data_IF_941788223985
#
_entry.id   IF_941788223985
#
_cell.length_a   1.000
_cell.length_b   1.000
_cell.length_c   1.000
_cell.angle_alpha   90.00
_cell.angle_beta   90.00
_cell.angle_gamma   90.00
#
_symmetry.space_group_name_H-M   'P 1'
#
loop_
_entity.id
_entity.type
_entity.pdbx_description
1 polymer ?
#
# COMPACT_ATOMS: atom_id res chain seq x y z
N UNK A 1 -24.13 21.36 16.40
CA UNK A 1 -22.65 20.52 17.07
C UNK A 1 -22.34 18.85 16.68
N UNK A 2 -21.28 18.89 16.42
CA UNK A 2 -20.69 17.47 16.40
C UNK A 2 -20.98 16.36 17.14
N UNK A 3 -21.32 16.80 18.24
CA UNK A 3 -21.98 16.38 19.41
C UNK A 3 -23.47 16.01 19.34
N UNK A 4 -24.19 16.64 18.77
CA UNK A 4 -25.62 16.57 18.79
C UNK A 4 -25.63 15.85 17.32
N UNK A 5 -24.43 15.72 16.30
CA UNK A 5 -24.73 15.01 15.38
C UNK A 5 -24.25 13.95 15.47
N UNK A 6 -23.38 13.29 16.50
CA UNK A 6 -22.81 12.17 17.53
C UNK A 6 -24.24 11.27 17.79
N UNK A 7 -24.66 12.09 18.67
CA UNK A 7 -26.43 11.57 18.91
C UNK A 7 -27.17 11.31 18.72
N UNK A 8 -27.47 11.99 17.46
CA UNK A 8 -28.42 11.55 16.54
C UNK A 8 -27.84 9.95 15.88
N UNK A 9 -26.53 10.20 15.32
CA UNK A 9 -26.50 9.18 14.55
C UNK A 9 -26.45 7.36 15.43
N UNK A 10 -25.72 7.68 16.46
CA UNK A 10 -26.10 6.69 17.67
C UNK A 10 -27.56 6.36 17.75
N UNK A 11 -28.57 7.13 17.79
CA UNK A 11 -29.88 7.14 18.14
C UNK A 11 -30.24 6.44 17.34
N UNK A 12 -29.91 6.36 15.86
CA UNK A 12 -30.30 5.15 14.67
C UNK A 12 -29.72 4.15 14.93
N UNK A 13 -28.69 3.49 15.50
CA UNK A 13 -28.10 2.26 15.81
C UNK A 13 -28.98 1.46 16.97
N UNK A 14 -29.52 2.27 17.76
CA UNK A 14 -30.45 1.63 19.10
C UNK A 14 -31.19 0.58 18.42
N UNK A 15 -31.02 -0.50 19.45
CA UNK A 15 -31.95 -1.82 19.14
C UNK A 15 -31.18 -2.21 17.61
N UNK A 16 -29.93 -2.13 16.96
CA UNK A 16 -29.35 -2.66 16.10
C UNK A 16 -28.23 -3.66 16.39
N UNK A 17 -27.66 -3.70 17.48
CA UNK A 17 -26.64 -3.93 18.26
C UNK A 17 -27.06 -4.89 18.67
N UNK A 18 -27.54 -6.15 18.12
CA UNK A 18 -28.89 -7.31 18.64
C UNK A 18 -27.67 -8.65 18.05
N UNK A 19 -28.02 -9.57 19.03
CA UNK A 19 -27.11 -11.00 19.18
C UNK A 19 -28.96 -12.09 19.11
N UNK A 20 -28.17 -13.60 18.71
CA UNK A 20 -28.86 -14.63 18.66
C UNK A 20 -27.75 -15.39 19.05
N UNK A 21 -28.29 -16.59 19.31
CA UNK A 21 -27.93 -17.70 19.79
C UNK A 21 -26.63 -18.44 18.75
N UNK A 22 -27.18 -18.27 17.18
CA UNK A 22 -26.44 -18.69 16.15
C UNK A 22 -25.19 -17.74 15.85
N UNK A 23 -25.26 -16.13 16.16
CA UNK A 23 -24.40 -15.20 16.22
C UNK A 23 -23.39 -15.30 17.10
N UNK A 24 -23.49 -15.62 18.52
CA UNK A 24 -22.76 -16.29 19.31
C UNK A 24 -22.05 -17.10 19.09
N UNK A 25 -23.08 -18.42 19.11
CA UNK A 25 -21.94 -20.06 18.37
C UNK A 25 -20.80 -19.56 17.53
N UNK A 26 -21.07 -18.59 16.23
CA UNK A 26 -19.91 -18.33 15.09
C UNK A 26 -19.10 -17.89 15.97
N UNK A 27 -19.27 -16.41 16.81
CA UNK A 27 -18.01 -15.35 17.83
C UNK A 27 -17.22 -16.30 18.20
N UNK A 28 -17.65 -17.57 19.38
CA UNK A 28 -17.30 -18.30 19.95
C UNK A 28 -16.46 -19.52 19.16
N UNK A 29 -16.50 -19.97 17.77
CA UNK A 29 -15.81 -20.95 17.05
C UNK A 29 -14.82 -19.95 16.51
N UNK A 30 -14.95 -18.75 16.09
CA UNK A 30 -13.97 -17.65 15.78
C UNK A 30 -12.35 -17.54 16.59
N UNK A 31 -13.48 -17.48 17.77
CA UNK A 31 -12.38 -16.91 18.66
C UNK A 31 -11.63 -18.04 19.34
N UNK A 32 -12.00 -19.38 19.70
CA UNK A 32 -11.64 -20.33 20.72
C UNK A 32 -10.48 -20.69 20.48
N UNK A 33 -9.48 -20.42 19.53
CA UNK A 33 -7.90 -20.31 19.50
C UNK A 33 -7.33 -19.28 19.43
N UNK A 34 -8.09 -18.43 19.64
CA UNK A 34 -7.21 -17.03 20.02
C UNK A 34 -6.41 -16.97 21.65
N UNK A 35 -5.44 -16.03 21.58
CA UNK A 35 -4.85 -15.77 22.94
C UNK A 35 -4.85 -14.65 23.16
N UNK A 36 -4.98 -13.60 22.00
CA UNK A 36 -5.07 -12.26 22.30
C UNK A 36 -6.30 -11.51 21.81
N UNK A 37 -6.75 -10.32 22.54
CA UNK A 37 -7.77 -9.75 21.92
C UNK A 37 -7.72 -9.46 20.79
N UNK A 38 -6.65 -8.65 20.71
CA UNK A 38 -6.40 -8.33 19.01
C UNK A 38 -6.23 -9.52 18.25
N UNK A 39 -6.05 -10.84 18.45
CA UNK A 39 -6.15 -12.39 17.49
C UNK A 39 -8.03 -12.43 17.06
N UNK A 40 -8.43 -11.95 18.58
CA UNK A 40 -10.13 -12.26 18.93
C UNK A 40 -10.80 -11.14 17.13
N UNK A 41 -9.94 -9.98 17.65
CA UNK A 41 -10.78 -8.58 16.94
C UNK A 41 -10.60 -9.04 15.28
N UNK A 42 -9.33 -9.54 14.93
CA UNK A 42 -8.79 -9.65 13.54
C UNK A 42 -9.57 -10.74 13.33
N UNK A 43 -9.88 -12.01 14.15
CA UNK A 43 -11.07 -13.20 13.43
C UNK A 43 -12.13 -12.77 13.52
N UNK A 44 -13.05 -12.28 14.15
CA UNK A 44 -13.94 -11.17 13.87
C UNK A 44 -13.75 -10.41 12.67
N UNK A 45 -13.27 -9.70 13.14
CA UNK A 45 -12.78 -8.47 11.25
C UNK A 45 -12.86 -9.34 10.05
N UNK A 46 -12.25 -10.36 9.90
CA UNK A 46 -11.63 -11.37 8.58
C UNK A 46 -13.09 -12.12 8.14
N UNK A 47 -13.82 -12.29 9.60
CA UNK A 47 -14.76 -12.95 8.93
C UNK A 47 -15.60 -12.39 8.28
N UNK A 48 -16.48 -10.96 9.50
CA UNK A 48 -17.06 -10.10 8.46
C UNK A 48 -16.77 -9.63 7.15
N UNK A 49 -15.05 -9.23 7.13
CA UNK A 49 -14.69 -8.85 6.00
C UNK A 49 -14.85 -9.61 4.62
N UNK A 50 -14.83 -11.50 4.59
CA UNK A 50 -14.89 -11.88 3.54
C UNK A 50 -15.93 -12.64 3.33
N UNK A 51 -16.74 -13.16 4.20
CA UNK A 51 -17.78 -13.97 4.38
C UNK A 51 -19.47 -12.83 4.27
N UNK A 52 -19.64 -12.01 4.80
CA UNK A 52 -20.51 -10.89 4.55
C UNK A 52 -19.91 -9.84 3.38
N UNK A 53 -21.06 -10.34 2.01
CA UNK A 53 -20.84 -9.07 1.36
C UNK A 53 -20.85 -7.98 1.10
N UNK A 54 -19.66 -7.09 0.73
CA UNK A 54 -20.51 -5.89 0.81
C UNK A 54 -20.46 -5.16 -0.42
N UNK A 55 -22.00 -4.48 -0.39
CA UNK A 55 -23.38 -3.83 -1.40
C UNK A 55 -22.89 -2.78 -1.84
N UNK A 56 -21.91 -1.99 -1.82
CA UNK A 56 -21.81 -0.90 -2.06
C UNK A 56 -22.27 0.35 -2.32
N UNK A 57 -23.93 -0.07 -2.17
CA UNK A 57 -24.60 1.28 -2.55
C UNK A 57 -25.99 0.46 -2.00
N UNK A 58 -26.77 1.07 -0.91
CA UNK A 58 -28.37 0.37 -0.28
C UNK A 58 -29.10 0.66 -1.52
N UNK A 59 -29.52 -0.46 -2.10
CA UNK A 59 -30.73 -0.84 -2.62
C UNK A 59 -31.59 -0.65 -2.07
N UNK A 60 -31.67 -0.54 -0.54
CA UNK A 60 -32.74 -1.05 0.16
C UNK A 60 -33.65 1.12 0.71
N UNK A 61 -34.56 1.24 -0.35
CA UNK A 61 -35.18 2.41 -0.09
C UNK A 61 -35.96 2.65 1.37
N UNK A 62 -35.76 1.90 2.33
CA UNK A 62 -36.60 1.98 3.46
C UNK A 62 -35.18 2.23 4.72
N UNK A 63 -33.69 2.30 4.56
CA UNK A 63 -33.10 2.33 5.04
C UNK A 63 -31.80 3.51 4.88
N UNK A 64 -32.38 4.63 4.14
CA UNK A 64 -31.12 5.67 3.71
C UNK A 64 -29.50 5.40 4.34
N UNK A 65 -30.00 6.14 5.80
CA UNK A 65 -28.91 6.16 6.92
C UNK A 65 -28.91 5.18 7.41
N UNK A 66 -30.17 4.62 8.48
CA UNK A 66 -30.19 3.76 9.59
C UNK A 66 -29.59 2.03 9.57
N UNK A 67 -28.80 1.70 9.69
CA UNK A 67 -28.44 -0.33 9.77
C UNK A 67 -29.90 -0.98 9.58
N UNK A 68 -29.48 -1.99 9.12
CA UNK A 68 -30.15 -3.23 9.61
C UNK A 68 -29.38 -3.60 11.19
N UNK A 69 -30.12 -4.67 11.65
CA UNK A 69 -29.81 -5.26 12.48
C UNK A 69 -28.36 -6.76 12.30
N UNK A 70 -28.09 -6.41 13.43
CA UNK A 70 -26.36 -7.15 13.55
C UNK A 70 -26.89 -8.51 12.65
N UNK A 71 -28.31 -9.42 14.14
CA UNK A 71 -28.92 -10.60 13.14
C UNK A 71 -29.21 -10.38 11.96
N UNK A 72 -29.81 -9.48 11.30
CA UNK A 72 -30.73 -9.80 9.81
C UNK A 72 -29.15 -9.67 8.82
N UNK A 73 -27.81 -8.93 9.24
CA UNK A 73 -27.32 -8.78 8.38
C UNK A 73 -25.75 -10.07 8.56
N UNK A 74 -25.97 -10.78 9.51
CA UNK A 74 -25.28 -12.34 9.77
C UNK A 74 -25.97 -13.20 9.10
N UNK A 75 -27.36 -13.26 9.15
CA UNK A 75 -28.25 -14.28 8.21
C UNK A 75 -28.29 -13.83 6.77
N UNK A 76 -27.86 -13.15 6.66
CA UNK A 76 -28.15 -12.64 4.83
C UNK A 76 -26.97 -12.93 4.39
N UNK A 77 -25.82 -12.34 4.67
CA UNK A 77 -24.32 -12.86 4.40
C UNK A 77 -24.47 -11.17 3.60
N UNK A 78 -25.14 -10.42 3.23
CA UNK A 78 -24.56 -9.15 2.78
C UNK A 78 -24.84 -8.25 3.76
N UNK A 79 -24.21 -6.89 3.16
CA UNK A 79 -24.66 -5.79 3.90
C UNK A 79 -23.91 -4.78 3.31
N UNK A 80 -24.18 -3.31 3.45
CA UNK A 80 -23.46 -1.96 3.14
C UNK A 80 -22.07 -2.06 4.57
N UNK A 81 -21.85 -0.40 4.34
CA UNK A 81 -20.63 -0.12 5.32
C UNK A 81 -21.17 0.13 6.66
N UNK A 82 -22.43 0.43 6.91
CA UNK A 82 -23.05 0.33 8.59
C UNK A 82 -23.50 -0.55 8.63
N UNK A 83 -24.13 -1.77 7.94
CA UNK A 83 -24.40 -3.04 8.62
C UNK A 83 -23.02 -3.56 9.04
N UNK A 84 -22.20 -4.01 8.26
CA UNK A 84 -21.27 -4.74 8.85
C UNK A 84 -20.70 -4.01 9.79
N UNK A 85 -20.73 -2.60 10.10
CA UNK A 85 -19.91 -1.99 11.29
C UNK A 85 -20.50 -2.17 12.53
N UNK A 86 -22.41 -2.38 12.16
CA UNK A 86 -23.14 -2.73 13.46
C UNK A 86 -23.03 -4.49 13.65
N UNK A 87 -22.88 -5.36 12.57
CA UNK A 87 -22.64 -6.36 13.17
C UNK A 87 -21.19 -6.61 13.65
N UNK A 88 -20.14 -6.23 12.97
CA UNK A 88 -18.97 -6.39 13.54
C UNK A 88 -19.03 -5.55 15.32
N UNK A 89 -19.55 -4.05 15.42
CA UNK A 89 -19.53 -4.05 17.01
C UNK A 89 -20.73 -5.20 18.09
N UNK A 90 -21.66 -5.64 17.32
CA UNK A 90 -22.23 -6.62 17.83
C UNK A 90 -21.58 -8.10 18.59
N UNK A 91 -20.87 -8.34 17.41
CA UNK A 91 -19.81 -9.92 17.55
C UNK A 91 -18.38 -9.29 18.74
N UNK A 92 -17.78 -8.10 18.46
CA UNK A 92 -16.96 -7.45 19.80
C UNK A 92 -17.45 -7.72 20.77
N UNK A 93 -19.16 -7.08 21.14
CA UNK A 93 -19.76 -7.16 22.34
C UNK A 93 -19.87 -8.44 23.05
N UNK A 94 -20.18 -9.54 22.64
CA UNK A 94 -19.84 -10.47 22.77
C UNK A 94 -19.26 -11.29 23.50
N UNK A 95 -17.42 -11.07 23.13
CA UNK A 95 -16.05 -10.71 23.77
C UNK A 95 -15.96 -10.33 24.70
N UNK A 96 -16.97 -9.20 25.33
CA UNK A 96 -16.75 -7.71 25.97
C UNK A 96 -15.85 -6.66 25.43
N UNK A 97 -15.28 -6.60 23.79
CA UNK A 97 -14.87 -5.84 23.29
C UNK A 97 -15.53 -4.19 23.01
N UNK A 98 -15.66 -3.27 23.87
CA UNK A 98 -16.36 -2.47 23.32
C UNK A 98 -15.94 -1.56 21.77
N UNK A 99 -16.64 -1.68 21.19
CA UNK A 99 -16.53 -0.66 19.54
C UNK A 99 -17.68 0.12 19.96
N UNK A 100 -17.41 0.80 18.14
CA UNK A 100 -18.34 2.19 17.87
C UNK A 100 -18.61 2.07 16.57
N UNK A 101 -19.98 2.47 15.98
CA UNK A 101 -19.94 2.89 14.87
C UNK A 101 -18.95 3.91 14.26
N UNK A 102 -18.54 4.85 13.58
CA UNK A 102 -18.01 5.86 13.42
C UNK A 102 -17.39 5.89 11.36
N UNK A 103 -18.00 7.31 11.66
CA UNK A 103 -18.48 8.21 10.24
C UNK A 103 -17.08 8.95 9.71
N UNK A 104 -16.69 8.60 8.42
CA UNK A 104 -15.53 9.11 8.16
C UNK A 104 -16.24 9.55 6.32
N UNK A 105 -15.24 10.12 5.93
CA UNK A 105 -15.04 10.85 4.31
C UNK A 105 -13.70 10.32 3.72
N UNK A 106 -13.89 9.44 3.00
CA UNK A 106 -12.65 9.11 2.00
C UNK A 106 -12.52 9.52 0.83
N UNK A 107 -13.04 10.40 -0.07
CA UNK A 107 -12.76 10.83 -0.98
C UNK A 107 -13.46 12.27 -1.31
N UNK A 108 -14.03 12.86 0.14
CA UNK A 108 -13.93 14.30 0.22
C UNK A 108 -13.46 14.54 1.42
N UNK A 109 -13.05 16.23 1.96
CA UNK A 109 -12.40 17.09 2.48
C UNK A 109 -13.40 16.87 3.77
N UNK A 110 -13.49 16.53 4.89
CA UNK A 110 -14.31 17.22 5.97
C UNK A 110 -13.82 18.68 6.60
N UNK A 111 -14.80 19.53 6.52
CA UNK A 111 -14.75 20.88 6.82
C UNK A 111 -15.18 20.65 8.27
N UNK A 112 -14.15 20.92 9.42
CA UNK A 112 -14.60 20.69 10.65
C UNK A 112 -15.56 21.97 11.70
N UNK A 113 -15.13 23.01 11.02
CA UNK A 113 -16.02 24.01 11.63
C UNK A 113 -17.77 24.00 11.09
N UNK A 114 -17.86 23.29 9.92
CA UNK A 114 -19.27 23.37 9.62
C UNK A 114 -20.10 21.33 9.90
N UNK A 115 -20.86 21.49 11.32
CA UNK A 115 -21.27 20.37 11.45
C UNK A 115 -22.38 20.02 10.62
N UNK A 116 -22.39 18.85 9.94
CA UNK A 116 -23.20 18.25 9.03
C UNK A 116 -22.82 16.97 8.94
N UNK A 117 -24.55 16.05 9.09
CA UNK A 117 -23.57 14.85 8.69
C UNK A 117 -23.95 14.12 7.33
N UNK A 118 -23.11 14.60 6.41
CA UNK A 118 -22.41 14.24 5.43
C UNK A 118 -20.72 13.33 5.11
N UNK A 119 -21.38 12.01 5.05
CA UNK A 119 -20.20 11.09 5.19
C UNK A 119 -20.55 10.26 4.35
N UNK A 120 -19.59 9.59 3.65
CA UNK A 120 -19.31 8.47 2.79
C UNK A 120 -19.38 7.39 2.91
N UNK A 121 -19.03 6.95 4.21
CA UNK A 121 -18.66 5.98 4.66
C UNK A 121 -18.82 5.67 6.55
N UNK A 122 -18.70 4.57 6.76
CA UNK A 122 -18.87 3.95 7.73
C UNK A 122 -17.94 2.45 8.56
N UNK A 123 -17.19 2.94 9.30
CA UNK A 123 -16.24 2.01 9.95
C UNK A 123 -16.56 1.87 11.36
N UNK A 124 -15.45 0.45 12.14
CA UNK A 124 -15.67 0.20 13.10
C UNK A 124 -14.77 0.82 13.68
N UNK A 125 -14.65 1.59 15.05
CA UNK A 125 -13.75 2.10 15.70
C UNK A 125 -13.74 1.17 17.35
N UNK A 126 -13.06 0.39 17.16
CA UNK A 126 -12.59 -0.66 18.38
C UNK A 126 -11.81 -0.04 19.09
N UNK A 127 -12.48 -0.10 20.85
CA UNK A 127 -11.79 -0.05 21.71
C UNK A 127 -10.66 -0.65 22.53
N UNK A 128 -9.60 0.06 22.95
CA UNK A 128 -8.30 -1.29 23.18
C UNK A 128 -8.38 -1.01 24.65
N UNK A 129 -7.62 -2.07 25.39
CA UNK A 129 -7.63 -2.07 26.65
C UNK A 129 -6.61 -0.73 27.11
N UNK A 130 -6.32 0.31 26.47
CA UNK A 130 -4.96 0.79 26.73
C UNK A 130 -5.97 2.80 26.58
N UNK A 131 -7.15 1.98 26.04
CA UNK A 131 -8.35 2.73 25.99
C UNK A 131 -8.13 3.75 24.86
N UNK A 132 -6.72 2.89 23.91
CA UNK A 132 -7.03 3.44 22.35
C UNK A 132 -8.10 3.10 21.64
N UNK A 133 -8.59 3.96 20.80
CA UNK A 133 -9.51 3.90 19.23
C UNK A 133 -8.52 3.19 17.82
N UNK A 134 -8.78 1.96 18.04
CA UNK A 134 -8.31 1.39 16.09
C UNK A 134 -9.62 1.25 15.56
N UNK A 135 -9.41 1.90 14.12
CA UNK A 135 -10.38 2.05 12.98
C UNK A 135 -10.03 0.98 12.48
N UNK A 136 -11.21 -0.09 11.84
CA UNK A 136 -11.15 -1.63 11.49
C UNK A 136 -12.41 -0.75 10.07
N UNK A 137 -12.15 -1.14 8.92
CA UNK A 137 -13.20 -1.15 7.87
C UNK A 137 -13.67 -2.57 7.38
N UNK A 138 -14.60 -2.85 8.04
CA UNK A 138 -14.90 -4.72 7.62
C UNK A 138 -15.52 -4.60 6.16
N UNK A 139 -15.50 -3.27 5.36
CA UNK A 139 -15.36 -3.60 3.70
C UNK A 139 -14.66 -3.50 2.80
N UNK A 140 -13.22 -3.33 3.82
CA UNK A 140 -12.17 -4.21 2.57
C UNK A 140 -11.31 -5.16 3.14
N UNK A 141 -12.41 -6.46 2.02
CA UNK A 141 -12.18 -7.92 1.98
C UNK A 141 -10.80 -8.05 2.22
N UNK A 142 -9.70 -7.32 1.61
CA UNK A 142 -8.57 -7.98 1.53
C UNK A 142 -7.02 -7.38 2.41
N UNK A 143 -8.04 -6.40 3.75
CA UNK A 143 -7.22 -5.64 4.66
C UNK A 143 -6.35 -6.66 5.51
N UNK A 144 -5.08 -6.72 5.45
CA UNK A 144 -4.21 -7.41 6.56
C UNK A 144 -3.85 -6.77 7.60
N UNK A 145 -4.19 -5.42 7.91
CA UNK A 145 -3.90 -5.12 8.87
C UNK A 145 -4.87 -4.80 9.73
N UNK A 146 -3.78 -4.29 11.09
CA UNK A 146 -4.57 -4.18 12.33
C UNK A 146 -5.05 -2.83 12.59
N UNK A 147 -5.88 -2.41 11.92
CA UNK A 147 -6.68 -1.30 11.95
C UNK A 147 -6.25 -0.45 10.31
N UNK A 148 -7.20 0.36 9.92
CA UNK A 148 -6.90 1.01 8.98
C UNK A 148 -6.29 2.10 8.42
N UNK A 149 -4.68 2.20 8.17
CA UNK A 149 -3.99 2.87 7.65
C UNK A 149 -3.94 4.41 6.55
N UNK A 150 -5.22 4.15 5.96
CA UNK A 150 -6.03 5.02 5.49
C UNK A 150 -6.74 6.29 6.09
N UNK A 151 -6.99 5.66 7.33
CA UNK A 151 -8.02 6.42 8.53
C UNK A 151 -6.97 7.90 9.08
N UNK A 152 -5.75 7.63 8.98
CA UNK A 152 -4.93 8.56 9.60
C UNK A 152 -4.96 9.84 7.95
N UNK A 153 -4.83 11.05 9.44
CA UNK A 153 -4.88 12.24 8.85
C UNK A 153 -6.33 12.81 8.23
N UNK A 154 -7.55 12.18 8.34
CA UNK A 154 -8.81 12.35 8.05
C UNK A 154 -9.48 12.82 9.90
N UNK A 155 -10.99 13.03 9.53
CA UNK A 155 -11.89 13.54 10.51
C UNK A 155 -12.60 12.60 10.70
N UNK A 156 -12.85 11.91 12.14
CA UNK A 156 -13.65 10.69 12.03
C UNK A 156 -14.46 11.41 12.70
N UNK A 157 -15.97 10.82 12.91
CA UNK A 157 -17.55 10.95 13.59
C UNK A 157 -17.45 9.53 14.40
N UNK A 158 -17.45 9.73 15.31
CA UNK A 158 -17.31 8.59 16.66
C UNK A 158 -19.34 9.04 17.14
N UNK A 159 -19.70 7.71 16.74
CA UNK A 159 -21.48 8.02 17.13
C UNK A 159 -21.26 7.16 18.63
N UNK A 160 -22.21 7.96 19.58
CA UNK A 160 -21.90 7.70 20.68
C UNK A 160 -23.55 8.69 21.75
N UNK A 161 -24.04 7.80 22.46
CA UNK A 161 -24.93 8.36 23.45
C UNK A 161 -24.95 9.52 23.93
N UNK A 162 -23.69 9.68 24.36
CA UNK A 162 -22.72 11.08 25.43
C UNK A 162 -22.87 12.03 24.30
N UNK A 163 -22.57 11.70 22.87
CA UNK A 163 -22.12 12.23 21.74
C UNK A 163 -20.39 12.95 22.17
N UNK A 164 -19.65 12.51 20.59
CA UNK A 164 -18.47 13.31 20.50
C UNK A 164 -18.55 14.28 19.53
N UNK A 165 -17.19 15.22 19.95
CA UNK A 165 -17.05 15.62 18.54
C UNK A 165 -16.21 15.10 17.59
N UNK A 166 -15.54 15.95 16.77
CA UNK A 166 -14.87 15.23 15.63
C UNK A 166 -13.83 15.20 15.93
N UNK A 167 -13.55 14.03 15.25
CA UNK A 167 -11.90 13.69 15.81
C UNK A 167 -10.46 13.58 15.09
N UNK A 168 -9.88 14.45 14.51
CA UNK A 168 -8.62 13.99 13.72
C UNK A 168 -7.55 13.34 14.10
N UNK A 169 -7.92 12.21 12.94
CA UNK A 169 -7.04 11.02 12.95
C UNK A 169 -5.26 11.46 13.21
N UNK A 170 -4.46 11.16 13.87
CA UNK A 170 -3.14 11.20 13.33
C UNK A 170 -2.61 10.35 11.92
N UNK A 171 -2.05 10.93 11.28
CA UNK A 171 -0.84 10.24 9.90
C UNK A 171 -0.76 8.93 10.23
N UNK A 172 -1.00 8.58 9.54
CA UNK A 172 -0.03 7.34 10.08
C UNK A 172 1.16 6.89 9.23
N UNK A 173 2.45 6.56 10.08
CA UNK A 173 3.98 6.72 9.54
C UNK A 173 3.50 5.97 8.17
N UNK A 174 4.03 6.17 6.98
CA UNK A 174 4.76 6.55 5.81
C UNK A 174 5.54 4.82 6.08
N UNK A 175 6.40 4.69 6.50
CA UNK A 175 6.47 3.37 6.96
C UNK A 175 6.04 1.83 7.00
N UNK A 176 4.38 2.49 7.76
CA UNK A 176 3.36 1.29 7.72
C UNK A 176 2.63 1.05 6.57
N UNK A 177 2.72 2.18 5.67
CA UNK A 177 2.49 1.74 4.13
C UNK A 177 3.30 1.54 3.33
N UNK A 178 4.07 0.69 3.22
CA UNK A 178 5.38 0.60 2.76
C UNK A 178 5.08 -0.85 1.34
N UNK A 179 5.71 -0.04 0.09
CA UNK A 179 6.06 -1.13 -1.08
C UNK A 179 7.06 -1.30 -1.29
N UNK A 180 7.53 -2.37 -1.56
CA UNK A 180 9.36 -3.12 -1.21
C UNK A 180 9.59 -3.70 -2.62
N UNK A 181 10.62 -3.22 -3.39
CA UNK A 181 11.03 -4.28 -4.35
C UNK A 181 12.55 -4.44 -4.17
N UNK A 182 13.32 -5.87 -3.88
CA UNK A 182 14.62 -6.33 -4.11
C UNK A 182 14.76 -7.10 -5.25
N UNK A 183 15.89 -6.93 -5.83
CA UNK A 183 16.87 -7.35 -6.74
C UNK A 183 18.01 -7.66 -6.89
N UNK A 184 18.10 -8.56 -7.34
CA UNK A 184 19.64 -9.39 -7.47
C UNK A 184 19.97 -8.93 -9.29
N UNK A 185 20.36 -8.13 -9.93
CA UNK A 185 20.78 -8.73 -11.37
C UNK A 185 22.51 -8.77 -11.86
N UNK A 186 22.90 -9.59 -12.83
CA UNK A 186 24.15 -9.68 -13.70
C UNK A 186 24.03 -9.20 -14.84
N UNK A 187 25.16 -8.74 -14.99
CA UNK A 187 25.36 -7.96 -16.37
C UNK A 187 26.04 -9.13 -16.75
N UNK A 188 25.78 -9.37 -17.78
CA UNK A 188 26.05 -10.39 -18.90
C UNK A 188 27.59 -9.79 -20.02
N UNK A 189 28.30 -10.59 -20.60
CA UNK A 189 29.34 -10.45 -21.12
C UNK A 189 29.11 -9.68 -22.70
N UNK A 190 27.76 -10.37 -23.42
CA UNK A 190 27.35 -9.97 -24.13
C UNK A 190 26.51 -8.93 -23.93
N UNK A 191 25.86 -8.05 -23.25
CA UNK A 191 25.68 -7.14 -22.82
C UNK A 191 24.07 -7.18 -22.36
N UNK A 192 23.36 -8.48 -22.00
CA UNK A 192 22.33 -8.73 -21.54
C UNK A 192 22.40 -8.75 -20.20
N UNK A 193 21.10 -8.92 -19.18
CA UNK A 193 21.12 -8.63 -17.73
C UNK A 193 20.21 -10.06 -17.94
N UNK A 194 20.34 -10.69 -16.67
CA UNK A 194 19.43 -11.58 -15.96
C UNK A 194 19.46 -11.18 -14.31
N UNK A 195 18.23 -12.19 -13.76
CA UNK A 195 18.47 -11.65 -12.70
C UNK A 195 17.45 -12.56 -11.79
N UNK A 196 16.60 -11.96 -10.67
CA UNK A 196 15.68 -12.13 -9.88
C UNK A 196 14.96 -11.07 -8.59
N UNK A 197 13.73 -10.96 -8.73
CA UNK A 197 13.06 -9.58 -7.83
C UNK A 197 12.08 -10.19 -7.43
N UNK A 198 11.90 -9.62 -6.46
CA UNK A 198 11.02 -10.21 -5.15
C UNK A 198 10.09 -8.50 -4.94
N UNK A 199 8.65 -8.83 -5.14
CA UNK A 199 7.72 -7.32 -4.79
C UNK A 199 6.80 -7.98 -3.56
N UNK A 200 6.57 -6.94 -2.32
CA UNK A 200 5.97 -7.27 -1.61
C UNK A 200 5.29 -5.56 -0.71
N UNK A 201 4.41 -5.72 -0.01
CA UNK A 201 3.87 -4.33 0.33
C UNK A 201 3.37 -4.65 1.81
N UNK A 202 3.22 -3.79 2.50
CA UNK A 202 2.60 -4.01 4.03
C UNK A 202 1.51 -2.64 4.53
N UNK A 203 0.55 -2.67 4.88
CA UNK A 203 -0.56 -1.79 4.81
C UNK A 203 -1.04 -1.71 3.55
N UNK A 204 -1.05 -0.15 2.97
CA UNK A 204 -2.25 0.03 1.56
C UNK A 204 -1.73 -0.56 0.82
N UNK A 205 -0.13 -0.92 0.92
CA UNK A 205 0.28 -1.75 -0.69
C UNK A 205 0.26 -2.77 -0.70
N UNK A 206 0.26 -3.87 0.43
CA UNK A 206 -0.53 -5.34 0.72
C UNK A 206 -1.74 -5.26 0.17
N UNK A 207 -2.77 -4.11 0.50
CA UNK A 207 -3.87 -4.34 -0.06
C UNK A 207 -4.31 -3.97 -1.64
N UNK A 208 -3.36 -3.35 -1.87
CA UNK A 208 -3.45 -2.55 -3.46
C UNK A 208 -3.03 -4.25 -3.61
N UNK A 209 -1.80 -4.82 -3.61
CA UNK A 209 -1.21 -5.88 -4.37
C UNK A 209 -2.19 -6.64 -4.25
N UNK A 210 -2.74 -7.27 -3.00
CA UNK A 210 -3.66 -8.33 -3.36
C UNK A 210 -5.37 -8.23 -4.11
N UNK A 211 -5.37 -6.96 -4.08
CA UNK A 211 -6.78 -6.48 -4.74
C UNK A 211 -6.44 -6.33 -6.22
N UNK A 212 -5.59 -6.23 -6.66
CA UNK A 212 -4.93 -6.39 -7.86
C UNK A 212 -4.89 -8.19 -8.57
N UNK A 213 -4.14 -8.97 -7.43
CA UNK A 213 -3.88 -10.02 -7.74
C UNK A 213 -5.56 -11.17 -7.55
N UNK A 214 -6.60 -10.38 -7.20
CA UNK A 214 -8.13 -11.23 -6.99
C UNK A 214 -8.86 -10.57 -8.42
N UNK A 215 -8.54 -9.35 -8.91
CA UNK A 215 -9.24 -9.22 -10.18
C UNK A 215 -8.25 -9.65 -11.25
N UNK A 216 -6.74 -10.33 -11.17
CA UNK A 216 -6.87 -10.72 -12.91
C UNK A 216 -6.97 -11.92 -12.38
N UNK A 217 -7.70 -12.77 -13.32
CA UNK A 217 -7.57 -14.39 -13.74
C UNK A 217 -5.92 -15.09 -13.17
N UNK A 218 -5.70 -15.93 -12.69
CA UNK A 218 -4.19 -16.67 -12.94
C UNK A 218 -3.68 -17.07 -13.71
N UNK A 219 -4.36 -17.65 -15.29
CA UNK A 219 -3.53 -17.44 -16.37
C UNK A 219 -3.37 -16.31 -17.19
N UNK A 220 -3.95 -14.72 -16.40
CA UNK A 220 -3.21 -13.78 -17.27
C UNK A 220 -2.06 -12.89 -16.48
N UNK A 221 -1.73 -13.46 -15.11
CA UNK A 221 -0.84 -13.17 -14.09
C UNK A 221 0.77 -12.93 -15.12
N UNK A 222 1.12 -14.13 -15.59
CA UNK A 222 2.21 -13.73 -16.27
C UNK A 222 2.00 -13.02 -17.32
N UNK A 223 1.34 -13.01 -18.31
CA UNK A 223 1.49 -11.36 -19.59
C UNK A 223 1.23 -10.30 -18.64
N UNK A 224 0.66 -9.90 -17.80
CA UNK A 224 0.61 -8.59 -16.84
C UNK A 224 1.59 -8.31 -16.19
N UNK A 225 2.42 -9.27 -15.63
CA UNK A 225 3.60 -8.67 -15.38
C UNK A 225 4.88 -8.66 -16.42
N UNK A 226 4.83 -9.35 -17.11
CA UNK A 226 5.76 -9.26 -18.72
C UNK A 226 5.44 -7.98 -19.28
N UNK A 227 4.35 -7.53 -19.65
CA UNK A 227 3.92 -5.89 -19.68
C UNK A 227 4.68 -4.91 -18.62
N UNK A 228 4.87 -5.15 -17.35
CA UNK A 228 4.77 -4.42 -16.46
C UNK A 228 6.50 -4.47 -16.70
N UNK A 229 7.00 -5.57 -16.58
CA UNK A 229 8.46 -5.64 -16.54
C UNK A 229 9.46 -4.52 -18.20
N UNK A 230 8.38 -4.71 -19.23
CA UNK A 230 9.12 -3.78 -20.34
C UNK A 230 9.11 -2.47 -20.07
N UNK A 231 8.77 -1.76 -19.08
CA UNK A 231 9.18 -0.57 -18.04
C UNK A 231 10.41 -0.65 -17.78
N UNK A 232 10.89 -1.74 -17.54
CA UNK A 232 12.53 -1.88 -16.90
C UNK A 232 13.44 -2.37 -18.83
N UNK A 233 12.64 -2.75 -19.57
CA UNK A 233 13.68 -2.88 -20.63
C UNK A 233 12.70 -3.74 -21.79
N UNK A 234 12.65 -3.04 -23.37
CA UNK A 234 11.37 -3.61 -24.42
C UNK A 234 11.91 -4.81 -24.57
N UNK A 235 13.05 -5.39 -24.27
CA UNK A 235 13.75 -7.32 -24.86
C UNK A 235 13.21 -7.92 -23.43
N UNK A 236 12.78 -7.48 -22.28
CA UNK A 236 12.51 -8.50 -21.05
C UNK A 236 11.91 -9.70 -21.07
N UNK A 237 12.18 -10.64 -20.71
CA UNK A 237 11.43 -11.90 -20.58
C UNK A 237 11.38 -11.59 -18.98
N UNK A 238 10.21 -11.94 -18.39
CA UNK A 238 9.53 -12.31 -16.98
C UNK A 238 9.37 -13.98 -16.93
N UNK A 239 10.12 -14.75 -16.55
CA UNK A 239 10.04 -16.12 -15.85
C UNK A 239 10.16 -16.38 -14.57
N UNK A 240 9.61 -18.06 -14.06
CA UNK A 240 9.54 -18.39 -12.99
C UNK A 240 8.49 -17.56 -11.96
N UNK A 241 7.56 -16.77 -12.71
CA UNK A 241 6.95 -15.77 -11.54
C UNK A 241 5.98 -16.90 -10.62
N UNK A 242 6.23 -16.40 -9.51
CA UNK A 242 5.61 -17.03 -8.29
C UNK A 242 4.76 -16.22 -7.34
N UNK A 243 3.79 -16.01 -7.29
CA UNK A 243 2.79 -15.01 -5.64
C UNK A 243 1.91 -15.84 -4.78
N UNK A 244 2.39 -15.47 -3.88
CA UNK A 244 1.39 -15.59 -2.64
C UNK A 244 -0.06 -16.02 -2.84
N UNK A 245 -0.51 -16.66 -1.92
CA UNK A 245 -1.88 -16.57 -2.15
C UNK A 245 -2.54 -15.15 -1.78
N UNK A 246 -3.36 -14.53 -2.27
CA UNK A 246 -3.94 -13.38 -1.89
C UNK A 246 -5.20 -13.02 -0.77
N UNK A 247 -5.36 -14.42 -0.43
CA UNK A 247 -6.92 -14.55 0.24
C UNK A 247 -5.66 -14.98 1.72
N UNK A 248 -4.87 -15.58 2.10
CA UNK A 248 -4.10 -15.81 3.05
C UNK A 248 -3.45 -14.76 4.05
N UNK A 249 -4.45 -13.93 4.39
CA UNK A 249 -3.74 -12.64 5.33
C UNK A 249 -2.98 -12.42 6.37
N UNK A 250 -2.90 -14.30 6.90
CA UNK A 250 -1.70 -14.46 7.80
C UNK A 250 -0.69 -13.76 7.34
N UNK A 251 -0.19 -14.08 6.16
CA UNK A 251 1.29 -13.89 5.56
C UNK A 251 1.22 -12.47 4.67
N UNK A 252 2.66 -11.68 5.01
CA UNK A 252 2.44 -10.93 3.81
C UNK A 252 2.51 -11.26 2.44
N UNK A 253 1.95 -10.30 1.50
CA UNK A 253 1.73 -10.94 0.01
C UNK A 253 2.99 -10.44 -0.77
N UNK A 254 3.08 -11.53 -1.40
CA UNK A 254 4.84 -11.61 -1.68
C UNK A 254 4.61 -12.01 -3.28
N UNK A 255 5.54 -10.86 -3.98
CA UNK A 255 5.66 -11.83 -5.43
C UNK A 255 6.98 -11.68 -5.95
N UNK A 256 7.14 -12.90 -6.62
CA UNK A 256 8.68 -13.75 -7.59
C UNK A 256 8.62 -13.78 -8.28
N UNK A 257 10.08 -13.09 -9.26
CA UNK A 257 10.33 -13.62 -10.39
C UNK A 257 11.62 -13.53 -11.09
N UNK A 258 11.90 -14.62 -12.04
CA UNK A 258 13.28 -14.20 -12.44
C UNK A 258 12.88 -13.56 -14.13
N UNK A 259 13.67 -12.68 -14.22
CA UNK A 259 14.21 -11.54 -15.52
C UNK A 259 15.58 -11.79 -16.46
N UNK A 260 15.54 -11.70 -17.56
CA UNK A 260 16.62 -11.74 -18.52
C UNK A 260 16.10 -10.38 -19.33
N UNK A 261 16.93 -9.85 -19.80
CA UNK A 261 16.79 -8.53 -20.55
C UNK A 261 18.26 -8.96 -21.67
N UNK A 262 17.70 -8.70 -23.19
CA UNK A 262 18.72 -8.50 -24.23
C UNK A 262 19.24 -6.91 -24.62
N UNK A 263 20.60 -6.82 -25.11
CA UNK A 263 20.65 -5.57 -25.60
C UNK A 263 20.39 -3.87 -24.48
N UNK A 264 20.93 -4.69 -23.20
CA UNK A 264 20.58 -3.52 -22.22
C UNK A 264 21.37 -3.03 -21.78
N UNK A 265 22.65 -3.05 -21.90
CA UNK A 265 24.21 -2.62 -21.82
C UNK A 265 24.46 -1.68 -23.45
N UNK A 266 24.99 -0.61 -22.98
CA UNK A 266 25.40 0.07 -24.48
C UNK A 266 26.63 0.33 -24.73
N UNK A 267 27.58 -0.66 -25.18
CA UNK A 267 28.64 -0.31 -25.57
C UNK A 267 29.44 1.01 -26.48
N UNK A 268 30.20 1.96 -25.65
CA UNK A 268 30.83 2.64 -26.89
C UNK A 268 32.65 3.00 -26.53
N UNK A 269 33.17 1.78 -27.11
CA UNK A 269 34.27 1.59 -27.53
C UNK A 269 34.74 1.27 -26.34
N UNK A 270 35.38 1.41 -25.27
CA UNK A 270 36.44 0.98 -24.01
C UNK A 270 35.25 0.61 -22.85
N UNK A 271 34.28 1.88 -23.12
CA UNK A 271 33.37 1.70 -22.03
C UNK A 271 31.96 1.04 -22.23
N UNK A 272 31.45 0.65 -21.20
CA UNK A 272 30.07 -0.13 -21.03
C UNK A 272 29.43 0.67 -20.34
N UNK A 273 27.96 1.37 -20.84
CA UNK A 273 27.17 1.66 -19.91
C UNK A 273 26.07 1.25 -19.64
N UNK A 274 25.23 1.15 -18.65
CA UNK A 274 24.09 0.84 -18.27
C UNK A 274 23.01 1.47 -17.35
N UNK A 275 21.84 1.66 -17.04
CA UNK A 275 21.24 2.13 -16.13
C UNK A 275 20.82 0.99 -14.81
N UNK A 276 20.80 1.56 -13.69
CA UNK A 276 20.14 0.54 -12.27
C UNK A 276 18.62 0.08 -12.98
N UNK A 277 18.85 -0.87 -13.33
CA UNK A 277 17.32 -1.47 -13.69
C UNK A 277 16.22 -0.86 -12.58
N UNK A 278 16.43 -1.75 -11.61
CA UNK A 278 15.28 -1.08 -10.44
C UNK A 278 15.27 0.81 -10.47
N UNK A 279 16.05 1.48 -10.42
CA UNK A 279 15.95 2.85 -10.35
C UNK A 279 14.72 3.44 -11.83
N UNK A 280 14.47 2.58 -12.81
CA UNK A 280 13.67 2.80 -13.33
C UNK A 280 12.33 2.63 -12.76
N UNK A 281 11.20 3.06 -13.26
CA UNK A 281 9.72 2.93 -12.80
C UNK A 281 9.49 1.43 -13.42
N UNK A 282 10.08 0.27 -13.37
CA UNK A 282 9.82 -0.99 -14.14
C UNK A 282 8.78 -1.68 -13.28
N UNK A 283 8.39 -1.30 -12.39
CA UNK A 283 7.26 -1.53 -11.69
C UNK A 283 6.10 -0.83 -10.93
N UNK A 284 5.63 0.43 -11.86
CA UNK A 284 4.96 1.22 -11.19
C UNK A 284 3.48 1.22 -10.22
N UNK A 285 3.15 -0.32 -10.43
CA UNK A 285 1.91 -0.49 -9.64
C UNK A 285 2.24 0.11 -8.29
N UNK A 286 3.70 -0.06 -7.58
CA UNK A 286 3.95 0.43 -6.20
C UNK A 286 4.53 1.77 -6.10
N UNK A 287 5.43 1.93 -6.99
CA UNK A 287 6.37 3.19 -7.60
C UNK A 287 5.49 4.50 -7.97
N UNK A 288 6.78 5.38 -8.08
CA UNK A 288 6.28 6.52 -8.13
C UNK A 288 5.62 7.18 -9.29
N UNK A 289 5.23 6.57 -10.46
CA UNK A 289 4.55 6.63 -11.57
C UNK A 289 4.01 7.84 -11.62
N UNK A 290 2.65 7.84 -11.17
CA UNK A 290 1.62 8.13 -11.27
C UNK A 290 1.97 9.84 -10.49
N UNK A 291 2.75 9.48 -9.49
CA UNK A 291 3.72 10.93 -8.77
C UNK A 291 4.22 11.55 -10.05
N UNK A 292 4.70 11.18 -10.92
CA UNK A 292 5.63 11.94 -11.63
C UNK A 292 4.66 12.35 -12.73
N UNK A 293 3.50 11.79 -13.28
CA UNK A 293 2.49 12.78 -13.75
C UNK A 293 1.47 13.43 -12.68
N UNK A 294 1.04 13.81 -12.09
CA UNK A 294 1.00 13.98 -10.59
C UNK A 294 1.79 15.52 -10.21
N UNK A 295 3.12 15.34 -10.65
CA UNK A 295 4.25 16.52 -10.37
C UNK A 295 4.55 17.10 -11.56
N UNK A 296 3.72 17.18 -12.91
CA UNK A 296 4.01 17.95 -14.16
C UNK A 296 3.60 18.99 -14.27
N UNK A 297 2.54 19.75 -13.53
CA UNK A 297 2.03 20.97 -13.27
C UNK A 297 2.99 22.15 -12.61
N UNK A 298 3.50 22.76 -12.76
CA UNK A 298 3.91 24.38 -11.93
C UNK A 298 3.33 24.66 -11.19
N UNK A 299 2.43 25.00 -10.92
CA UNK A 299 1.68 24.79 -9.74
C UNK A 299 0.14 24.21 -9.25
N UNK A 300 -0.32 24.22 -8.31
CA UNK A 300 -1.63 24.00 -7.94
C UNK A 300 -2.25 24.27 -7.40
N UNK A 301 -3.35 24.69 -7.84
CA UNK A 301 -4.52 25.54 -6.46
C UNK A 301 -4.87 24.50 -5.81
N UNK A 302 -5.29 23.60 -5.95
CA UNK A 302 -6.63 22.72 -4.87
C UNK A 302 -5.41 21.83 -4.65
N UNK A 303 -5.07 21.03 -3.47
CA UNK A 303 -4.42 20.23 -2.21
C UNK A 303 -4.48 18.71 -3.62
N UNK A 304 -3.67 17.88 -3.28
CA UNK A 304 -3.93 16.51 -3.39
C UNK A 304 -4.13 15.91 -2.26
N UNK A 305 -5.25 14.78 -2.52
CA UNK A 305 -5.92 13.80 -1.84
C UNK A 305 -4.84 12.62 -1.90
N UNK A 306 -4.17 11.96 -1.21
CA UNK A 306 -3.86 10.17 -0.94
C UNK A 306 -4.81 9.70 -0.32
N UNK A 307 -4.75 8.11 -0.63
CA UNK A 307 -5.66 7.32 -0.14
C UNK A 307 -4.86 7.03 1.44
N UNK A 308 -3.78 7.11 1.74
CA UNK A 308 -3.11 7.20 2.47
C UNK A 308 -1.65 7.82 2.40
N UNK A 309 -1.02 7.81 3.34
CA UNK A 309 0.65 7.64 3.45
C UNK A 309 1.51 7.14 2.49
N UNK A 310 2.40 7.05 2.20
CA UNK A 310 3.22 6.37 1.40
C UNK A 310 4.65 6.36 1.71
N UNK A 311 5.01 5.16 1.47
CA UNK A 311 6.47 4.84 1.16
C UNK A 311 6.91 3.54 0.24
N UNK A 312 7.94 3.94 -0.42
CA UNK A 312 8.55 2.77 -1.55
C UNK A 312 10.14 2.62 -1.15
N UNK A 313 10.41 1.64 -0.95
CA UNK A 313 11.69 1.29 -1.05
C UNK A 313 12.01 -0.45 -2.25
N UNK A 314 13.23 0.42 -2.93
CA UNK A 314 13.57 -0.25 -3.87
C UNK A 314 15.74 -0.43 -3.28
N UNK A 315 15.92 -2.12 -3.26
CA UNK A 315 17.29 -2.41 -2.89
C UNK A 315 17.40 -3.07 -4.21
N UNK A 316 18.83 -2.71 -5.14
CA UNK A 316 19.31 -3.69 -6.44
C UNK A 316 20.79 -4.21 -5.27
N UNK A 317 21.36 -5.24 -6.37
CA UNK A 317 22.86 -5.71 -6.27
C UNK A 317 22.73 -5.97 -7.37
N UNK A 318 23.78 -5.37 -8.10
CA UNK A 318 24.53 -5.61 -9.62
C UNK A 318 25.70 -6.23 -9.35
N UNK A 319 25.46 -7.55 -9.97
CA UNK A 319 27.07 -7.80 -10.49
C UNK A 319 27.46 -7.73 -11.79
N UNK A 320 28.58 -7.16 -11.85
CA UNK A 320 29.51 -7.04 -13.22
C UNK A 320 30.14 -8.22 -13.35
N UNK A 321 30.15 -8.34 -14.74
CA UNK A 321 31.18 -9.48 -15.35
C UNK A 321 32.58 -9.35 -15.06
N UNK A 322 33.47 -10.70 -14.73
CA UNK A 322 34.70 -10.42 -15.12
C UNK A 322 35.21 -9.50 -16.69
N UNK A 323 36.43 -8.87 -16.27
CA UNK A 323 36.99 -8.23 -17.11
C UNK A 323 36.33 -6.91 -17.98
N UNK A 324 35.93 -6.72 -16.49
CA UNK A 324 35.40 -4.66 -16.37
C UNK A 324 35.31 -4.22 -14.81
N UNK A 325 36.08 -3.33 -14.73
CA UNK A 325 36.07 -2.34 -14.28
C UNK A 325 35.11 -1.20 -14.09
N UNK A 326 34.69 -0.98 -12.48
CA UNK A 326 33.18 0.31 -12.42
C UNK A 326 34.15 1.19 -11.94
N UNK A 327 34.30 2.20 -13.01
CA UNK A 327 34.63 3.73 -13.13
C UNK A 327 33.72 5.12 -12.54
N UNK A 328 32.60 4.53 -12.55
CA UNK A 328 31.77 5.27 -12.52
C UNK A 328 29.87 4.92 -11.55
N UNK A 329 29.49 5.51 -10.93
CA UNK A 329 28.28 5.26 -10.56
C UNK A 329 27.43 6.28 -10.35
N UNK A 330 26.32 6.21 -10.50
CA UNK A 330 25.04 7.79 -10.39
C UNK A 330 25.78 8.04 -9.10
N UNK A 331 25.84 9.46 -9.19
CA UNK A 331 25.66 10.36 -7.84
C UNK A 331 24.38 9.84 -6.95
N UNK A 332 24.41 9.87 -5.64
CA UNK A 332 23.60 10.05 -4.47
C UNK A 332 22.65 11.29 -4.04
N UNK A 333 20.93 10.80 -4.28
CA UNK A 333 19.91 12.11 -4.02
C UNK A 333 19.37 12.04 -2.75
N UNK A 334 19.37 13.20 -2.03
CA UNK A 334 19.10 12.99 -0.89
C UNK A 334 18.05 14.64 -0.65
N UNK A 335 16.94 14.43 -0.42
CA UNK A 335 15.81 15.63 -0.63
C UNK A 335 15.13 15.11 0.66
N UNK A 336 14.68 16.40 1.55
CA UNK A 336 13.56 16.40 2.29
C UNK A 336 13.10 17.85 2.04
N UNK A 337 11.75 18.05 1.89
CA UNK A 337 11.08 18.62 1.81
C UNK A 337 9.11 19.00 2.46
N UNK A 338 9.02 18.90 3.06
CA UNK A 338 7.82 19.05 4.19
C UNK A 338 7.53 17.89 4.34
N UNK A 339 6.41 17.33 3.62
CA UNK A 339 5.99 16.13 4.12
C UNK A 339 6.55 14.50 3.24
N UNK A 340 7.17 15.52 2.16
CA UNK A 340 7.92 14.43 1.36
C UNK A 340 9.27 14.33 0.91
N UNK A 341 9.58 13.54 0.90
CA UNK A 341 11.37 12.83 0.87
C UNK A 341 11.64 11.58 -0.04
N UNK A 342 12.75 11.72 -0.03
CA UNK A 342 13.16 10.87 -1.29
C UNK A 342 14.94 10.69 -1.20
N UNK A 343 15.74 9.35 -0.61
CA UNK A 343 17.26 9.25 -0.65
C UNK A 343 17.23 8.26 -1.41
N UNK A 344 18.38 8.39 -2.76
CA UNK A 344 18.66 7.59 -3.40
C UNK A 344 19.97 7.99 -3.07
N UNK A 345 20.53 6.06 -2.96
CA UNK A 345 22.30 5.81 -2.77
C UNK A 345 23.06 4.72 -3.46
N UNK A 346 23.79 4.50 -3.98
CA UNK A 346 24.81 3.90 -4.75
C UNK A 346 26.01 3.87 -4.01
N UNK A 347 26.39 2.76 -3.83
CA UNK A 347 28.03 2.09 -3.90
C UNK A 347 28.77 0.77 -4.49
N UNK A 348 29.98 0.60 -4.16
CA UNK A 348 30.42 -0.31 -5.03
C UNK A 348 31.49 -0.96 -4.03
N UNK A 349 31.29 -2.25 -4.21
CA UNK A 349 31.94 -3.34 -3.92
C UNK A 349 32.35 -3.98 -4.38
N UNK A 350 34.37 -4.40 -5.02
CA UNK A 350 34.43 -5.46 -5.60
C UNK A 350 33.65 -4.84 -7.02
N UNK A 351 33.39 -6.32 -7.71
CA UNK A 351 32.76 -6.26 -9.13
C UNK A 351 31.04 -6.17 -8.83
N UNK A 352 30.55 -5.62 -7.70
CA UNK A 352 29.23 -5.49 -7.27
C UNK A 352 28.86 -3.34 -7.32
N UNK A 353 28.02 -3.46 -7.92
CA UNK A 353 27.33 -2.09 -8.03
C UNK A 353 25.91 -2.35 -7.03
N UNK A 354 25.68 -1.81 -5.49
CA UNK A 354 24.43 -1.22 -4.34
C UNK A 354 23.86 -0.31 -4.30
N UNK A 355 22.52 -0.13 -4.92
CA UNK A 355 21.67 0.81 -4.93
C UNK A 355 20.24 0.78 -3.97
N UNK A 356 19.47 1.79 -3.60
CA UNK A 356 18.92 1.79 -2.71
C UNK A 356 17.76 2.93 -2.93
N UNK A 357 16.82 2.89 -2.71
CA UNK A 357 15.56 4.31 -2.71
C UNK A 357 14.69 3.81 -1.51
N UNK A 358 14.47 5.14 -1.31
CA UNK A 358 13.74 5.47 0.39
C UNK A 358 12.59 6.52 -0.42
N UNK A 359 11.30 6.66 -0.72
CA UNK A 359 10.78 7.26 -1.02
C UNK A 359 9.43 7.64 -0.14
N UNK A 360 9.32 8.65 0.48
CA UNK A 360 8.10 8.63 1.21
C UNK A 360 7.06 10.09 1.30
N UNK A 361 6.29 9.69 1.61
CA UNK A 361 5.24 10.69 1.78
C UNK A 361 4.18 10.68 3.08
N UNK A 362 4.67 11.76 3.81
CA UNK A 362 4.31 11.41 5.64
C UNK A 362 2.64 12.29 5.63
N UNK A 363 2.22 12.50 5.05
CA UNK A 363 0.93 13.12 4.81
C UNK A 363 -0.22 12.75 3.54
N UNK A 364 -1.47 12.33 4.27
CA UNK A 364 -2.05 12.24 2.78
C UNK A 364 -2.94 13.42 2.22
N UNK A 365 -2.44 14.34 2.60
CA UNK A 365 -3.34 15.96 1.85
C UNK A 365 -1.75 16.22 1.67
N UNK A 366 -1.34 16.63 0.69
CA UNK A 366 -0.37 18.00 -0.07
C UNK A 366 -1.45 18.91 -0.60
N UNK A 367 -1.04 19.93 0.48
CA UNK A 367 -1.21 21.16 -0.20
C UNK A 367 -0.47 21.92 -1.10
N UNK A 368 -0.77 23.31 -2.10
CA UNK A 368 0.49 23.49 -2.44
C UNK A 368 2.06 23.74 -2.44
N UNK A 369 2.40 23.84 -1.06
CA UNK A 369 3.74 23.81 -0.51
C UNK A 369 3.90 21.95 -0.05
N UNK A 370 3.22 21.18 0.45
CA UNK A 370 3.14 19.88 -0.24
C UNK A 370 3.67 19.78 -1.27
N UNK A 371 2.85 19.79 -2.67
CA UNK A 371 2.99 19.72 -3.88
C UNK A 371 4.56 20.15 -4.46
N UNK A 372 4.80 21.39 -4.39
CA UNK A 372 6.13 21.96 -4.65
C UNK A 372 7.26 20.76 -3.90
N UNK A 373 7.14 20.14 -2.72
CA UNK A 373 7.70 19.20 -2.27
C UNK A 373 8.19 17.90 -3.19
N UNK A 374 6.50 17.61 -3.31
CA UNK A 374 6.66 16.44 -3.86
C UNK A 374 7.55 16.66 -5.91
N UNK A 375 6.76 17.76 -5.96
CA UNK A 375 7.94 18.42 -7.88
C UNK A 375 9.35 18.40 -7.53
N UNK A 376 9.80 19.04 -6.06
CA UNK A 376 11.32 18.94 -6.71
C UNK A 376 11.98 17.49 -6.10
N UNK A 377 11.52 16.35 -5.31
CA UNK A 377 11.32 15.01 -5.12
C UNK A 377 11.86 14.06 -7.08
N UNK A 378 10.74 14.41 -6.96
CA UNK A 378 10.41 13.81 -8.57
C UNK A 378 10.98 14.26 -9.78
N UNK A 379 11.63 15.77 -9.81
CA UNK A 379 12.89 16.79 -10.64
C UNK A 379 14.12 15.55 -9.94
N UNK A 380 14.41 15.58 -8.98
CA UNK A 380 15.71 14.48 -8.12
C UNK A 380 15.48 12.79 -8.57
N UNK A 381 14.74 12.66 -8.30
CA UNK A 381 14.39 11.14 -9.47
C UNK A 381 14.85 11.04 -10.81
N UNK A 382 13.71 11.95 -11.17
CA UNK A 382 14.14 12.15 -13.13
C UNK A 382 16.05 12.35 -13.61
N UNK A 383 16.56 12.94 -12.80
CA UNK A 383 18.00 12.98 -12.92
C UNK A 383 18.51 12.11 -12.72
N UNK A 384 18.39 11.46 -12.00
CA UNK A 384 18.93 9.86 -11.16
C UNK A 384 18.62 9.31 -12.23
N UNK A 385 17.60 8.95 -12.88
CA UNK A 385 17.18 7.91 -13.61
C UNK A 385 18.22 7.88 -15.22
N UNK A 386 18.54 9.38 -15.23
CA UNK A 386 19.48 9.33 -16.37
C UNK A 386 20.72 9.04 -16.41
N UNK A 387 21.04 8.83 -15.16
CA UNK A 387 22.56 8.21 -14.87
C UNK A 387 23.07 7.19 -15.39
N UNK A 388 24.19 6.65 -15.30
CA UNK A 388 24.61 5.20 -15.86
C UNK A 388 26.03 5.10 -14.80
N UNK A 389 25.47 3.95 -14.67
CA UNK A 389 26.65 3.05 -14.11
C UNK A 389 27.59 2.69 -15.43
N UNK A 390 28.99 3.36 -15.44
CA UNK A 390 29.93 3.45 -15.96
C UNK A 390 31.30 2.20 -15.95
N UNK A 391 31.55 1.12 -16.80
CA UNK A 391 32.41 0.54 -16.92
C UNK A 391 33.36 0.65 -17.77
N UNK A 392 34.28 0.23 -17.45
CA UNK A 392 35.66 -0.05 -18.72
C UNK A 392 36.42 -1.85 -18.71
N UNK A 393 36.62 -2.20 -19.90
CA UNK A 393 36.96 -3.38 -20.45
C UNK A 393 38.19 -2.92 -19.66
N UNK A 394 38.82 -4.15 -18.82
CA UNK A 394 39.82 -4.07 -18.51
C UNK A 394 40.91 -4.92 -19.85
N UNK A 395 41.88 -4.23 -20.10
CA UNK A 395 42.75 -4.75 -21.69
C UNK A 395 43.15 -6.75 -20.32
N UNK A 396 42.70 -7.49 -21.02
CA UNK A 396 43.19 -8.80 -21.06
C UNK A 396 44.72 -9.07 -21.24
N UNK A 397 45.08 -9.48 -20.12
CA UNK A 397 46.70 -9.70 -19.74
C UNK A 397 46.63 -10.26 -21.29
N UNK A 398 47.47 -10.16 -22.64
CA UNK A 398 47.80 -10.40 -23.82
C UNK A 398 48.61 -11.50 -23.40
N UNK A 399 47.96 -12.79 -24.14
CA UNK A 399 48.58 -14.00 -24.14
C UNK A 399 49.86 -13.57 -25.10
N UNK A 400 51.11 -13.80 -23.98
CA UNK A 400 52.21 -13.61 -24.75
C UNK A 400 52.49 -14.44 -25.75
N UNK A 401 52.97 -13.39 -26.91
CA UNK A 401 53.10 -14.10 -28.05
C UNK A 401 54.64 -15.22 -27.50
N UNK A 402 54.13 -16.73 -28.15
CA UNK A 402 55.16 -17.67 -28.18
C UNK A 402 55.45 -17.23 -29.62
N UNK A 403 56.77 -16.99 -29.89
CA UNK A 403 57.61 -16.73 -31.14
C UNK A 403 57.59 -18.22 -31.46
#
# INVERSE_FOLDING_TARGET
>A
SWKELSKYGDSLNVGKVDTNEALKAKVAELTQDCKTDDEKILAIFRYISHKVRYMGSSMDLGAFIEPHQATYTFEKQYGVCRDKSILMMAMLKEIGIKAYDALINISQKTEPEIPIIFFEHAICGVVLKDGRVVYMDPTLELSSSFGETYVGGRYVLILDEQGKDLIKVPPVPAQKNLGAIKGETQVLVDGSIEGKAKISGIGFYDFVLRSIAKQIPSFQLPMVWQQLGQNLATTIKIENLKASDFADLAKPYEISFDFKAKDYVVDVGKLTLFKIPFSTQAFDLISLGIFQILADREERKYPIFLFSTRGCREEEVITVPPGYKIRGIPDPVQIKEGPVSLTLTTSTEGNRVSFSSDFRIEEPTLDSKGYQSLRKVVKGLRRFQKAMVILEKTEGEGKGGAR
#
